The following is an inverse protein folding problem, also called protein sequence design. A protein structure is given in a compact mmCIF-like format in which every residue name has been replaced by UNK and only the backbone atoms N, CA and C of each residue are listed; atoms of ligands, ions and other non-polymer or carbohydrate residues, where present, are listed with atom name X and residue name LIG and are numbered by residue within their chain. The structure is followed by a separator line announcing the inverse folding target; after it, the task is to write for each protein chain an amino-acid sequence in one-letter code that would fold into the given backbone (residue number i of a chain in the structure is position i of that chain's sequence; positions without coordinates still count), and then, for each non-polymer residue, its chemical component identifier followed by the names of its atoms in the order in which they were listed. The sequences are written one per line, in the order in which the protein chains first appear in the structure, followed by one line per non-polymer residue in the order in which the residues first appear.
data_IF_537397898792
#
_entry.id   IF_537397898792
#
_cell.length_a   1.000
_cell.length_b   1.000
_cell.length_c   1.000
_cell.angle_alpha   90.00
_cell.angle_beta   90.00
_cell.angle_gamma   90.00
#
_symmetry.space_group_name_H-M   'P 1'
#
loop_
_entity.id
_entity.type
_entity.pdbx_description
1 polymer ?
#
# COMPACT_ATOMS: atom_id res chain seq x y z
N UNK A 1 -23.63 8.53 -10.84
CA UNK A 1 -22.51 6.97 -11.10
C UNK A 1 -21.69 7.24 -9.70
N UNK A 2 -22.44 5.63 -9.11
CA UNK A 2 -22.20 5.39 -8.21
C UNK A 2 -20.31 5.21 -7.75
N UNK A 3 -20.21 5.65 -6.14
CA UNK A 3 -18.84 5.59 -6.01
C UNK A 3 -18.05 4.10 -6.10
N UNK A 4 -19.17 3.25 -5.91
CA UNK A 4 -18.74 1.71 -5.59
C UNK A 4 -18.26 0.99 -7.29
N UNK A 5 -18.30 2.19 -8.37
CA UNK A 5 -18.51 1.53 -9.52
C UNK A 5 -17.05 1.59 -9.93
N UNK A 6 -15.94 2.89 -9.36
CA UNK A 6 -14.71 3.36 -9.40
C UNK A 6 -14.05 2.10 -9.05
N UNK A 7 -14.17 1.44 -7.56
CA UNK A 7 -13.42 0.75 -6.97
C UNK A 7 -13.01 -0.62 -7.65
N UNK A 8 -14.27 -1.20 -8.22
CA UNK A 8 -14.41 -2.15 -9.11
C UNK A 8 -13.74 -2.11 -10.06
N UNK A 9 -13.16 -1.30 -10.82
CA UNK A 9 -12.47 -1.12 -11.89
C UNK A 9 -10.98 -1.27 -11.78
N UNK A 10 -10.39 -0.94 -10.89
CA UNK A 10 -9.09 -1.15 -10.26
C UNK A 10 -8.33 -2.66 -9.28
N UNK A 11 -9.39 -3.01 -9.14
CA UNK A 11 -8.81 -4.24 -8.28
C UNK A 11 -9.82 -5.52 -8.50
N UNK A 12 -9.38 -6.37 -8.90
CA UNK A 12 -10.51 -7.78 -9.32
C UNK A 12 -10.60 -8.27 -8.25
N UNK A 13 -11.59 -9.53 -8.39
CA UNK A 13 -11.68 -10.38 -6.33
C UNK A 13 -10.14 -10.67 -6.24
N UNK A 14 -9.92 -11.43 -7.03
CA UNK A 14 -8.30 -12.34 -6.84
C UNK A 14 -7.23 -11.43 -5.77
N UNK A 15 -7.59 -9.94 -6.57
CA UNK A 15 -6.00 -8.77 -6.43
C UNK A 15 -6.65 -8.20 -4.19
N UNK A 16 -7.71 -7.87 -4.85
CA UNK A 16 -8.70 -8.02 -3.41
C UNK A 16 -8.67 -8.80 -2.03
N UNK A 17 -8.61 -9.96 -2.87
CA UNK A 17 -8.17 -11.67 -1.73
C UNK A 17 -6.86 -10.90 -1.59
N UNK A 18 -5.67 -10.79 -2.34
CA UNK A 18 -4.22 -10.88 -1.94
C UNK A 18 -4.43 -9.29 -1.19
N UNK A 19 -4.57 -8.11 -1.57
CA UNK A 19 -4.54 -7.29 -0.63
C UNK A 19 -4.92 -7.31 0.66
N UNK A 20 -6.20 -8.29 0.97
CA UNK A 20 -6.43 -8.21 2.62
C UNK A 20 -5.39 -9.34 2.82
N UNK A 21 -5.52 -10.31 2.52
CA UNK A 21 -3.99 -11.29 2.84
C UNK A 21 -2.79 -10.35 3.15
N UNK A 22 -2.49 -9.19 2.43
CA UNK A 22 -1.10 -8.66 2.55
C UNK A 22 -1.39 -7.66 4.01
N UNK A 23 -2.38 -7.23 4.13
CA UNK A 23 -2.63 -6.27 5.51
C UNK A 23 -2.96 -6.96 6.34
N UNK A 24 -3.37 -8.32 6.62
CA UNK A 24 -3.14 -9.07 8.00
C UNK A 24 -2.00 -9.59 7.93
N UNK A 25 -1.05 -9.88 7.11
CA UNK A 25 0.59 -10.37 7.57
C UNK A 25 1.05 -8.94 8.22
N UNK A 26 0.54 -7.60 7.56
CA UNK A 26 1.54 -6.45 8.55
C UNK A 26 0.80 -6.68 9.74
N UNK A 27 -0.07 -7.06 9.85
CA UNK A 27 -0.68 -6.71 11.28
C UNK A 27 -0.58 -7.66 12.55
N UNK A 28 -0.12 -8.68 11.78
CA UNK A 28 0.58 -10.16 12.58
C UNK A 28 1.84 -9.78 13.33
N UNK A 29 2.77 -8.75 12.41
CA UNK A 29 4.11 -8.50 13.03
C UNK A 29 3.51 -7.67 14.20
N UNK A 30 4.28 -7.77 15.01
CA UNK A 30 4.67 -6.46 16.58
C UNK A 30 4.99 -5.42 16.02
N UNK A 31 4.49 -4.61 15.54
CA UNK A 31 4.88 -2.78 14.97
C UNK A 31 4.07 -2.22 15.25
N UNK A 32 4.62 -0.87 16.20
CA UNK A 32 3.92 0.19 16.58
C UNK A 32 2.99 0.65 14.86
N UNK A 33 3.41 0.71 14.51
CA UNK A 33 2.46 1.32 13.08
C UNK A 33 1.38 0.70 12.82
N UNK A 34 0.49 0.50 12.71
CA UNK A 34 -0.64 0.42 12.36
C UNK A 34 -1.26 0.91 10.99
N UNK A 35 -1.08 0.54 9.56
CA UNK A 35 -1.40 1.00 8.29
C UNK A 35 -3.04 0.85 7.91
N UNK A 36 -3.62 1.69 7.55
CA UNK A 36 -4.73 1.37 7.34
C UNK A 36 -5.12 1.89 5.79
N UNK A 37 -5.33 0.50 5.26
CA UNK A 37 -5.57 0.69 3.62
C UNK A 37 -6.58 2.08 3.28
N UNK A 38 -5.88 3.19 2.15
CA UNK A 38 -7.09 4.04 1.67
C UNK A 38 -7.25 3.41 -0.12
N UNK A 39 -8.02 2.42 0.18
CA UNK A 39 -8.75 2.11 -1.17
C UNK A 39 -9.05 2.86 -2.90
N UNK A 40 -9.38 4.11 -2.34
CA UNK A 40 -10.17 4.89 -2.63
C UNK A 40 -9.23 5.43 -3.85
N UNK A 41 -8.25 5.61 -3.92
CA UNK A 41 -6.50 6.14 -4.56
C UNK A 41 -5.53 5.12 -4.65
N UNK A 42 -6.33 3.81 -5.22
CA UNK A 42 -5.71 2.64 -5.92
C UNK A 42 -5.43 3.08 -7.44
N UNK A 43 -4.22 2.83 -7.78
CA UNK A 43 -3.80 2.76 -9.14
C UNK A 43 -2.54 1.85 -9.55
N UNK A 44 -2.62 1.87 -11.26
CA UNK A 44 -2.07 0.71 -11.70
C UNK A 44 -1.06 1.32 -12.70
N UNK A 45 0.87 0.97 -12.27
CA UNK A 45 2.00 1.33 -13.09
C UNK A 45 2.29 0.78 -14.64
N UNK A 46 2.67 0.99 -14.92
CA UNK A 46 3.01 1.06 -16.74
C UNK A 46 3.55 -0.42 -16.54
N UNK A 47 4.04 -0.84 -15.48
CA UNK A 47 4.32 -2.46 -15.61
C UNK A 47 3.45 -3.43 -14.72
N UNK A 48 2.41 -2.87 -14.77
CA UNK A 48 1.03 -4.00 -13.67
C UNK A 48 1.65 -3.90 -12.37
N UNK A 49 2.45 -2.78 -11.66
CA UNK A 49 2.17 -2.91 -10.74
C UNK A 49 1.05 -1.91 -9.48
N UNK A 50 0.45 -2.70 -8.70
CA UNK A 50 -0.66 -2.24 -8.44
C UNK A 50 -0.48 -1.25 -6.95
N UNK A 51 -0.52 0.08 -7.53
CA UNK A 51 0.22 0.78 -5.85
C UNK A 51 -1.53 1.35 -4.97
N UNK A 52 -0.93 0.74 -3.91
CA UNK A 52 -2.11 1.61 -2.82
C UNK A 52 -1.22 2.35 -1.59
N UNK A 53 -2.13 3.43 -1.33
CA UNK A 53 -2.04 3.82 -0.26
C UNK A 53 -2.15 3.56 1.12
N UNK A 54 -2.03 3.60 1.96
CA UNK A 54 -1.67 3.23 3.19
C UNK A 54 -1.48 4.46 4.05
N UNK A 55 -2.58 5.03 5.28
CA UNK A 55 -2.47 5.83 6.27
C UNK A 55 -1.80 5.21 7.61
N UNK A 56 -0.62 5.85 7.72
CA UNK A 56 -0.03 5.66 9.27
C UNK A 56 0.18 6.62 9.81
N UNK A 57 0.20 6.05 11.51
CA UNK A 57 0.14 7.47 12.39
C UNK A 57 1.59 8.10 12.38
N UNK A 58 1.62 9.36 12.75
CA UNK A 58 2.48 10.51 12.94
C UNK A 58 3.10 11.36 11.89
N UNK A 59 3.58 11.92 11.82
CA UNK A 59 4.66 13.38 11.35
C UNK A 59 5.64 12.85 10.24
N UNK A 60 6.33 11.86 10.26
CA UNK A 60 7.26 11.44 9.59
C UNK A 60 7.04 9.86 8.66
N UNK A 61 6.83 9.52 7.79
CA UNK A 61 7.03 7.87 7.19
C UNK A 61 7.60 7.12 8.00
N UNK A 62 6.84 5.75 8.18
CA UNK A 62 7.57 5.01 9.11
C UNK A 62 8.67 3.96 8.32
N UNK A 63 9.72 4.31 8.46
CA UNK A 63 10.84 3.30 7.90
C UNK A 63 11.24 1.65 7.87
N UNK A 64 10.69 1.25 9.30
CA UNK A 64 10.55 -0.36 9.26
C UNK A 64 9.28 -0.86 8.88
N UNK A 65 8.08 0.40 9.35
CA UNK A 65 6.99 -0.07 8.28
C UNK A 65 7.49 -0.42 6.97
N UNK A 66 8.39 0.55 6.02
CA UNK A 66 8.42 0.39 4.33
C UNK A 66 9.35 -0.87 4.38
N UNK A 67 10.46 -1.28 5.22
CA UNK A 67 11.36 -2.13 5.27
C UNK A 67 9.75 -3.70 4.98
N UNK A 68 9.54 -3.83 6.27
CA UNK A 68 7.94 -4.66 6.13
C UNK A 68 7.59 -5.38 5.01
N UNK A 69 7.04 -3.61 4.58
CA UNK A 69 5.88 -4.10 3.38
C UNK A 69 6.46 -4.38 1.91
N UNK A 70 7.87 -4.00 1.91
CA UNK A 70 8.62 -4.58 0.65
C UNK A 70 9.16 -5.76 1.00
N UNK A 71 9.35 -6.77 1.91
CA UNK A 71 9.56 -8.26 1.80
C UNK A 71 8.54 -8.48 2.15
N UNK A 72 7.01 -8.38 2.21
CA UNK A 72 5.89 -9.53 2.82
C UNK A 72 5.10 -9.08 1.47
N UNK A 73 5.28 -7.84 0.32
CA UNK A 73 4.82 -7.64 -0.90
C UNK A 73 5.86 -8.74 -1.75
N UNK A 74 7.12 -8.64 -1.72
CA UNK A 74 8.04 -10.29 -2.61
C UNK A 74 7.53 -11.04 -2.37
N UNK A 75 7.20 -11.54 -1.00
CA UNK A 75 6.65 -13.20 -0.53
C UNK A 75 5.24 -13.09 -1.14
N UNK A 76 4.42 -11.93 -1.13
CA UNK A 76 3.01 -12.49 -2.10
C UNK A 76 3.09 -12.32 -3.09
N UNK A 77 4.13 -11.68 -4.13
CA UNK A 77 3.96 -11.85 -5.47
C UNK A 77 4.29 -13.03 -6.09
N UNK A 78 5.42 -13.75 -5.36
CA UNK A 78 6.02 -14.78 -5.51
C UNK A 78 4.78 -16.36 -5.28
N UNK A 79 3.41 -15.96 -4.57
CA UNK A 79 2.13 -16.79 -4.25
C UNK A 79 1.31 -16.34 -5.00
N UNK A 80 1.50 -15.08 -5.95
CA UNK A 80 -0.19 -14.56 -6.26
C UNK A 80 -0.20 -14.03 -7.77
N UNK A 81 1.62 -13.85 -7.80
CA UNK A 81 1.61 -13.09 -9.25
C UNK A 81 1.32 -11.48 -9.20
N UNK A 82 0.77 -11.09 -8.15
CA UNK A 82 -0.14 -9.80 -7.82
C UNK A 82 1.21 -8.65 -7.23
N UNK A 83 1.79 -7.79 -8.25
CA UNK A 83 2.27 -6.83 -7.53
C UNK A 83 2.08 -5.52 -6.78
N UNK A 84 1.95 -5.64 -5.47
CA UNK A 84 1.62 -4.85 -5.04
C UNK A 84 2.73 -3.32 -4.21
N UNK A 85 2.57 -2.61 -4.57
CA UNK A 85 3.48 -1.72 -4.31
C UNK A 85 2.28 -1.05 -2.89
N UNK A 86 2.76 -0.44 -1.63
CA UNK A 86 1.95 0.21 -0.74
C UNK A 86 2.88 1.36 -0.46
N UNK A 87 2.24 2.53 -0.40
CA UNK A 87 2.46 3.86 -0.48
C UNK A 87 2.02 4.70 1.29
N UNK A 88 2.94 4.93 1.82
CA UNK A 88 2.61 5.65 3.12
C UNK A 88 2.27 6.86 2.87
N UNK A 89 0.69 7.10 3.33
CA UNK A 89 0.05 8.39 3.88
C UNK A 89 0.62 8.90 5.26
N UNK A 90 0.68 10.20 5.59
CA UNK A 90 0.92 10.57 7.21
C UNK A 90 -0.41 11.03 7.60
N UNK A 91 -1.45 10.65 8.63
CA UNK A 91 -2.63 10.95 9.32
C UNK A 91 -2.59 12.84 9.13
N UNK A 92 -1.07 13.42 9.77
CA UNK A 92 -1.16 15.06 9.41
C UNK A 92 -1.02 15.51 8.17
N UNK A 93 -0.46 14.71 7.23
CA UNK A 93 0.26 15.71 6.14
C UNK A 93 -1.61 16.08 5.12
N UNK A 94 -1.78 17.20 5.24
CA UNK A 94 -2.67 17.95 4.30
C UNK A 94 -2.81 18.01 3.22
N UNK A 95 -1.36 17.63 2.38
CA UNK A 95 -1.34 17.72 0.99
C UNK A 95 -1.75 15.93 0.95
N UNK A 96 -1.85 15.32 1.75
CA UNK A 96 -1.95 13.69 1.47
C UNK A 96 -0.83 12.70 0.30
N UNK A 97 0.35 13.54 0.64
CA UNK A 97 1.46 12.83 -0.33
C UNK A 97 1.45 11.54 0.04
N UNK A 98 2.12 10.84 -0.88
CA UNK A 98 2.26 9.24 -1.51
C UNK A 98 3.81 9.31 -0.94
N UNK A 99 3.98 8.56 0.29
CA UNK A 99 5.71 8.31 0.29
C UNK A 99 5.78 6.78 -0.25
N UNK A 100 7.05 6.36 -0.71
CA UNK A 100 7.33 5.17 -1.04
C UNK A 100 8.89 4.72 -0.63
N UNK A 101 8.83 3.86 -0.34
CA UNK A 101 10.72 3.47 0.05
C UNK A 101 11.25 2.69 -1.01
N UNK A 102 12.14 3.27 -2.03
CA UNK A 102 12.69 2.98 -3.26
C UNK A 102 14.05 3.79 -3.57
N UNK A 103 14.66 2.32 -3.59
CA UNK A 103 16.08 3.07 -4.39
C UNK A 103 17.47 3.38 -3.09
N UNK A 104 16.84 3.00 -1.81
CA UNK A 104 17.59 3.34 -0.39
C UNK A 104 17.37 4.66 0.38
N UNK A 105 16.22 5.23 -0.56
CA UNK A 105 15.70 6.77 -0.01
C UNK A 105 14.04 6.75 -0.21
N UNK A 106 13.56 7.56 0.71
CA UNK A 106 12.39 7.96 0.70
C UNK A 106 12.29 8.83 -1.24
N UNK A 107 10.66 8.51 -1.84
CA UNK A 107 10.69 9.46 -2.62
C UNK A 107 9.21 9.60 -2.51
N UNK A 108 8.37 10.65 -2.82
CA UNK A 108 7.56 11.21 -3.68
C UNK A 108 7.10 10.74 -4.71
N UNK A 109 5.14 10.16 -4.75
CA UNK A 109 4.40 9.76 -5.68
C UNK A 109 3.82 10.47 -5.64
N UNK A 110 2.88 10.57 -6.80
CA UNK A 110 1.64 11.77 -7.37
C UNK A 110 0.47 11.04 -7.03
#
# INVERSE_FOLDING_TARGET
MNHNDRLRAELDQHELAVLQRYMVALHEEPHVSNPRVDVTQVFRGVEGQIFVPVTVSGATPDAHLAMLMEHKAEQLYKQSGSRFVLLQRLETDPQRQNYVWAEGSWQTVP
#
